data_IF_701447342781
#
_entry.id   IF_701447342781
#
_cell.length_a   1.000
_cell.length_b   1.000
_cell.length_c   1.000
_cell.angle_alpha   90.00
_cell.angle_beta   90.00
_cell.angle_gamma   90.00
#
_symmetry.space_group_name_H-M   'P 1'
#
loop_
_entity.id
_entity.type
_entity.pdbx_description
1 polymer ?
#
# COMPACT_ATOMS: atom_id res chain seq x y z
N UNK A 1 16.82 16.57 26.16
CA UNK A 1 16.84 14.87 24.84
C UNK A 1 16.01 14.16 25.09
N UNK A 2 14.73 14.19 25.81
CA UNK A 2 13.57 13.04 25.72
C UNK A 2 12.76 13.15 24.86
N UNK A 3 12.44 14.76 24.47
CA UNK A 3 11.11 14.65 23.29
C UNK A 3 11.44 14.04 21.80
N UNK A 4 12.98 13.73 21.13
CA UNK A 4 12.54 13.18 20.07
C UNK A 4 12.50 11.86 19.63
N UNK A 5 12.59 11.01 20.91
CA UNK A 5 12.17 9.65 20.98
C UNK A 5 11.16 9.72 21.02
N UNK A 6 10.40 10.18 22.57
CA UNK A 6 8.67 10.03 22.40
C UNK A 6 8.06 11.08 21.10
N UNK A 7 8.58 11.54 20.63
CA UNK A 7 8.42 11.95 19.35
C UNK A 7 8.25 11.32 18.09
N UNK A 8 9.22 10.74 17.71
CA UNK A 8 9.15 9.74 16.78
C UNK A 8 8.53 8.38 17.07
N UNK A 9 8.25 8.08 18.41
CA UNK A 9 7.62 6.81 18.79
C UNK A 9 6.43 7.68 18.85
N UNK A 10 5.66 9.08 19.00
CA UNK A 10 4.24 9.14 18.83
C UNK A 10 3.64 9.37 17.40
N UNK A 11 4.94 9.34 16.46
CA UNK A 11 4.53 9.69 15.03
C UNK A 11 4.03 7.83 14.56
N UNK A 12 4.90 7.13 14.93
CA UNK A 12 4.33 5.94 14.60
C UNK A 12 2.62 5.52 14.62
N UNK A 13 2.68 6.25 15.79
CA UNK A 13 0.70 5.99 15.59
C UNK A 13 -0.01 6.83 14.63
N UNK A 14 0.84 7.69 14.25
CA UNK A 14 -0.04 8.71 13.33
C UNK A 14 0.57 9.60 12.10
N UNK A 15 1.30 9.23 11.78
CA UNK A 15 2.70 9.26 10.83
C UNK A 15 1.79 10.60 9.49
N UNK A 16 2.10 11.22 10.20
CA UNK A 16 1.95 12.83 8.91
C UNK A 16 3.01 12.88 7.81
N UNK A 17 2.42 12.19 6.30
CA UNK A 17 1.52 13.49 6.01
C UNK A 17 -0.34 12.99 5.96
N UNK A 18 0.24 11.65 6.55
CA UNK A 18 -1.17 10.97 6.28
C UNK A 18 -2.36 10.94 7.56
N UNK A 19 -2.31 12.12 8.64
CA UNK A 19 -3.41 13.03 9.16
C UNK A 19 -4.61 13.87 8.45
N UNK A 20 -4.40 13.86 6.72
CA UNK A 20 -4.59 14.15 5.76
C UNK A 20 -5.32 12.65 5.29
N UNK A 21 -6.82 13.15 4.42
CA UNK A 21 -6.82 11.85 3.37
C UNK A 21 -6.15 11.51 2.88
N UNK A 22 -5.67 10.18 2.24
CA UNK A 22 -4.88 9.48 1.63
C UNK A 22 -5.10 10.34 0.40
N UNK A 23 -4.46 10.50 -0.57
CA UNK A 23 -4.50 10.71 -1.93
C UNK A 23 -4.98 10.03 -2.55
N UNK A 24 -6.35 10.41 -3.71
CA UNK A 24 -6.88 9.70 -4.40
C UNK A 24 -6.19 8.90 -5.67
N UNK A 25 -6.85 7.06 -5.69
CA UNK A 25 -6.17 6.04 -6.41
C UNK A 25 -6.59 6.88 -8.30
N UNK A 26 -5.46 6.54 -8.87
CA UNK A 26 -5.49 6.97 -10.38
C UNK A 26 -6.62 5.45 -10.60
N UNK A 27 -6.52 4.85 -10.50
CA UNK A 27 -7.21 3.46 -11.01
C UNK A 27 -7.57 2.65 -9.59
N UNK A 28 -8.37 1.69 -9.76
CA UNK A 28 -8.53 0.53 -9.16
C UNK A 28 -8.21 -0.28 -9.33
N UNK A 29 -8.46 -0.94 -8.33
CA UNK A 29 -7.85 -2.74 -8.64
C UNK A 29 -8.91 -3.42 -9.36
N UNK A 30 -7.82 -4.37 -10.18
CA UNK A 30 -8.82 -4.99 -11.01
C UNK A 30 -9.22 -4.15 -12.44
N UNK A 31 -8.88 -2.86 -12.40
CA UNK A 31 -8.86 -1.82 -13.70
C UNK A 31 -7.97 -1.94 -14.60
N UNK A 32 -8.21 -2.67 -15.83
CA UNK A 32 -7.36 -2.40 -17.09
C UNK A 32 -7.16 -1.12 -16.95
N UNK A 33 -5.39 -1.21 -17.76
CA UNK A 33 -4.59 -0.25 -18.20
C UNK A 33 -4.28 -0.33 -19.80
N UNK A 34 -3.83 0.42 -20.00
CA UNK A 34 -2.64 0.67 -21.69
C UNK A 34 -1.29 1.03 -21.05
N UNK A 35 -0.64 0.05 -21.61
CA UNK A 35 0.41 0.62 -21.76
C UNK A 35 1.26 1.01 -23.12
N UNK A 36 1.91 3.08 -22.63
CA UNK A 36 2.15 3.64 -24.01
C UNK A 36 3.03 2.88 -25.25
N UNK A 37 3.90 2.41 -24.71
CA UNK A 37 4.86 1.53 -25.62
C UNK A 37 4.60 0.37 -26.24
N UNK A 38 3.90 0.10 -26.11
CA UNK A 38 3.67 -1.75 -26.61
C UNK A 38 2.39 -2.00 -26.97
N UNK A 39 1.28 -1.33 -27.29
CA UNK A 39 -0.33 -1.19 -27.45
C UNK A 39 -0.97 -2.75 -26.54
N UNK A 40 0.07 -2.90 -25.21
CA UNK A 40 -0.26 -4.21 -24.43
C UNK A 40 -0.96 -3.51 -23.47
N UNK A 41 -2.11 -4.46 -22.92
CA UNK A 41 -2.85 -3.89 -21.98
C UNK A 41 -2.41 -5.29 -20.79
N UNK A 42 -2.49 -4.52 -19.93
CA UNK A 42 -2.43 -4.63 -18.12
C UNK A 42 -3.69 -4.75 -17.74
N UNK A 43 -3.88 -4.89 -15.90
CA UNK A 43 -4.41 -5.04 -15.18
C UNK A 43 -4.04 -4.58 -13.47
N UNK A 44 -4.43 -3.52 -12.73
CA UNK A 44 -3.60 -3.34 -11.46
C UNK A 44 -4.35 -4.65 -10.57
N UNK A 45 -3.27 -4.93 -10.08
CA UNK A 45 -3.16 -5.96 -9.72
C UNK A 45 -2.59 -5.50 -7.81
N UNK A 46 -2.34 -4.33 -7.78
CA UNK A 46 -2.07 -3.86 -6.24
C UNK A 46 -1.61 -2.69 -6.11
N UNK A 47 -1.44 -1.68 -5.06
CA UNK A 47 -0.94 -0.20 -5.19
C UNK A 47 0.06 -0.20 -3.94
N UNK A 48 1.16 0.67 -4.10
CA UNK A 48 1.88 0.49 -2.50
C UNK A 48 1.89 2.25 -2.65
N UNK A 49 1.94 3.13 -1.52
CA UNK A 49 2.85 4.58 -1.35
C UNK A 49 4.09 4.00 -1.29
N UNK A 50 5.21 4.95 -1.95
CA UNK A 50 6.21 5.46 -2.43
C UNK A 50 7.41 6.43 -2.55
N UNK A 51 8.13 6.96 -2.09
CA UNK A 51 8.39 8.02 -2.57
C UNK A 51 7.35 9.46 -2.48
N UNK A 52 6.57 9.39 -1.93
CA UNK A 52 5.28 10.39 -1.95
C UNK A 52 4.39 10.38 -3.40
N UNK A 53 4.23 9.15 -3.61
CA UNK A 53 3.19 8.94 -4.73
C UNK A 53 2.61 7.41 -4.56
N UNK A 54 1.63 7.20 -5.56
CA UNK A 54 0.99 5.85 -5.73
C UNK A 54 2.18 5.00 -6.25
N UNK A 55 2.33 3.96 -6.46
CA UNK A 55 3.20 3.14 -7.39
C UNK A 55 2.26 1.91 -7.44
N UNK A 56 1.53 1.16 -8.90
CA UNK A 56 0.84 0.79 -9.07
C UNK A 56 1.62 -0.49 -9.87
N UNK A 57 1.45 -1.69 -9.39
CA UNK A 57 1.14 -3.03 -10.02
C UNK A 57 0.51 -3.35 -10.66
N UNK A 58 1.19 -3.56 -12.18
CA UNK A 58 0.44 -3.67 -13.27
C UNK A 58 0.77 -5.66 -14.11
N UNK A 59 -0.32 -6.03 -13.78
CA UNK A 59 -0.07 -7.79 -14.61
C UNK A 59 -0.58 -7.77 -16.31
N UNK A 60 1.11 -7.44 -16.47
CA UNK A 60 0.29 -7.84 -18.16
C UNK A 60 1.68 -9.27 -18.74
N UNK A 61 1.10 -10.13 -19.51
CA UNK A 61 1.36 -11.10 -20.10
C UNK A 61 2.57 -12.03 -19.23
N UNK A 62 1.85 -11.96 -18.25
CA UNK A 62 2.22 -12.84 -16.93
C UNK A 62 3.61 -12.25 -15.80
N UNK A 63 3.71 -11.46 -16.49
CA UNK A 63 5.09 -10.32 -15.70
C UNK A 63 4.09 -8.97 -15.05
N UNK A 64 4.60 -8.85 -13.77
CA UNK A 64 4.51 -7.30 -12.81
C UNK A 64 5.27 -6.46 -13.07
N UNK A 65 4.75 -5.26 -13.35
CA UNK A 65 5.21 -4.06 -14.16
C UNK A 65 4.91 -2.61 -12.09
N UNK A 66 5.71 -2.38 -11.73
CA UNK A 66 5.48 -1.33 -10.94
C UNK A 66 5.99 0.05 -11.65
N UNK A 67 4.58 0.80 -11.99
CA UNK A 67 4.27 1.95 -12.23
C UNK A 67 3.99 3.07 -11.86
N UNK A 68 4.12 4.18 -11.74
CA UNK A 68 3.63 5.52 -11.53
C UNK A 68 2.26 5.74 -12.53
N UNK A 69 1.54 6.81 -12.31
CA UNK A 69 0.61 7.01 -12.97
C UNK A 69 0.61 7.51 -14.25
N UNK A 70 1.66 8.81 -14.49
CA UNK A 70 1.69 9.03 -15.56
C UNK A 70 2.39 7.80 -16.75
N UNK A 71 2.70 6.50 -16.21
CA UNK A 71 3.31 5.14 -17.06
C UNK A 71 2.01 4.70 -17.76
N UNK A 72 0.67 4.72 -17.43
CA UNK A 72 -0.26 4.34 -17.98
C UNK A 72 -1.08 5.23 -18.35
N UNK A 73 -2.52 4.16 -19.35
CA UNK A 73 -3.68 4.92 -19.38
C UNK A 73 -4.48 4.14 -18.48
N UNK A 74 -5.57 4.49 -18.11
CA UNK A 74 -6.59 4.14 -17.55
C UNK A 74 -7.83 3.75 -18.77
N UNK A 75 -8.20 2.96 -18.42
CA UNK A 75 -9.39 2.07 -19.45
C UNK A 75 -10.90 2.35 -18.41
N UNK A 76 -11.11 2.62 -17.19
CA UNK A 76 -12.12 2.58 -16.06
C UNK A 76 -13.04 1.00 -16.39
N UNK A 77 -12.12 -0.05 -17.06
CA UNK A 77 -12.80 -1.69 -17.71
C UNK A 77 -12.48 -2.31 -16.66
N UNK A 78 -13.43 -2.95 -15.52
CA UNK A 78 -12.94 -3.70 -14.34
C UNK A 78 -12.84 -4.88 -15.32
N UNK A 79 -11.72 -5.87 -14.36
CA UNK A 79 -11.30 -7.25 -15.11
C UNK A 79 -12.27 -7.71 -14.10
N UNK A 80 -12.70 -9.11 -14.57
CA UNK A 80 -13.67 -10.31 -13.96
C UNK A 80 -13.19 -10.93 -12.50
N UNK A 81 -12.64 -10.17 -11.44
CA UNK A 81 -11.96 -11.43 -10.52
C UNK A 81 -12.97 -12.13 -9.98
N UNK A 82 -11.97 -13.54 -9.82
CA UNK A 82 -12.18 -14.64 -8.41
C UNK A 82 -12.03 -14.55 -7.21
N UNK A 83 -11.21 -13.52 -6.79
CA UNK A 83 -10.56 -13.18 -5.72
C UNK A 83 -11.44 -12.33 -4.65
N UNK A 84 -11.84 -12.38 -3.87
CA UNK A 84 -12.79 -12.05 -2.64
C UNK A 84 -12.55 -10.51 -2.43
N UNK A 85 -13.57 -10.09 -1.95
CA UNK A 85 -13.15 -8.88 -1.21
C UNK A 85 -12.14 -8.90 0.01
N UNK A 86 -11.21 -7.45 -0.26
CA UNK A 86 -10.63 -7.66 0.84
C UNK A 86 -10.42 -7.24 2.21
N UNK A 87 -9.68 -7.98 3.24
CA UNK A 87 -10.53 -7.69 4.58
C UNK A 87 -10.21 -6.37 4.80
N UNK A 88 -9.22 -5.37 4.66
CA UNK A 88 -8.66 -4.07 4.87
C UNK A 88 -8.31 -3.44 4.23
N UNK A 89 -8.42 -1.72 3.87
CA UNK A 89 -8.44 -1.02 2.59
C UNK A 89 -7.30 -0.25 3.34
N UNK A 90 -6.42 0.64 1.80
CA UNK A 90 -5.87 1.36 2.36
C UNK A 90 -6.28 2.33 2.84
N UNK A 91 -5.20 2.60 3.99
CA UNK A 91 -5.69 3.80 5.18
C UNK A 91 -6.08 3.17 6.59
N UNK A 92 -6.48 2.19 6.35
CA UNK A 92 -7.12 2.02 7.53
C UNK A 92 -5.91 1.36 8.79
N UNK A 93 -6.57 1.46 9.82
CA UNK A 93 -5.62 1.78 11.30
C UNK A 93 -5.93 0.13 11.35
N UNK A 94 -4.38 -0.89 11.58
CA UNK A 94 -4.70 -2.01 11.92
C UNK A 94 -3.63 -2.07 13.07
N UNK A 95 -3.55 -2.93 14.20
CA UNK A 95 -3.13 -3.95 15.39
C UNK A 95 -2.02 -4.83 14.95
N UNK A 96 -0.78 -4.84 15.05
CA UNK A 96 -0.03 -5.46 14.41
C UNK A 96 1.31 -6.44 15.46
N UNK A 97 1.32 -7.48 15.74
CA UNK A 97 2.22 -7.53 16.76
C UNK A 97 3.67 -7.88 16.23
N UNK A 98 4.76 -6.77 16.21
CA UNK A 98 6.17 -6.75 16.21
C UNK A 98 6.79 -7.19 17.30
N UNK A 99 6.19 -7.02 18.43
CA UNK A 99 7.33 -6.76 19.94
C UNK A 99 6.65 -7.53 21.15
N UNK A 100 6.78 -7.01 22.03
CA UNK A 100 6.11 -7.33 23.53
C UNK A 100 4.69 -7.12 23.19
N UNK A 101 4.32 -5.64 23.02
CA UNK A 101 3.03 -5.25 22.75
C UNK A 101 2.94 -5.13 21.17
N UNK A 102 1.45 -5.32 20.79
CA UNK A 102 0.70 -4.98 19.34
C UNK A 102 0.81 -3.41 19.13
N UNK A 103 1.54 -3.06 17.84
CA UNK A 103 1.85 -1.34 18.08
C UNK A 103 0.59 -1.19 16.50
N UNK A 104 0.09 -0.05 16.42
CA UNK A 104 -1.15 0.75 15.66
C UNK A 104 -0.06 0.92 14.70
N UNK A 105 -0.32 0.65 13.11
CA UNK A 105 -0.41 0.32 11.98
C UNK A 105 -1.20 1.45 11.10
N UNK A 106 -0.48 1.71 9.73
CA UNK A 106 -1.88 2.36 8.99
C UNK A 106 -1.38 1.39 7.55
N UNK A 107 -2.57 0.88 7.31
CA UNK A 107 -1.93 0.25 5.84
C UNK A 107 -2.04 1.26 4.42
N UNK A 108 -1.06 1.50 3.64
CA UNK A 108 0.32 2.40 2.65
C UNK A 108 0.11 1.31 2.10
N UNK A 109 0.13 -0.37 1.58
CA UNK A 109 -0.36 -0.92 0.23
C UNK A 109 -1.14 -1.90 -0.02
N UNK A 110 -1.50 -2.49 -0.67
CA UNK A 110 -2.40 -3.77 -0.70
C UNK A 110 -2.34 -4.14 -2.33
N UNK A 111 -1.89 -5.23 -2.20
CA UNK A 111 -1.94 -6.40 -3.38
C UNK A 111 -2.38 -7.37 -3.76
N UNK A 112 -3.15 -8.11 -4.55
CA UNK A 112 -4.04 -9.48 -4.78
C UNK A 112 -3.11 -10.10 -5.67
N UNK A 113 -2.45 -11.11 -4.72
CA UNK A 113 -1.57 -12.08 -5.59
C UNK A 113 -2.57 -13.97 -5.32
N UNK A 114 -3.00 -13.77 -6.58
CA UNK A 114 -3.91 -15.23 -6.72
C UNK A 114 -5.54 -14.85 -6.07
N UNK A 115 -5.94 -16.08 -5.37
CA UNK A 115 -6.95 -15.89 -4.19
C UNK A 115 -6.27 -15.25 -2.94
N UNK A 116 -5.18 -14.57 -2.45
CA UNK A 116 -5.20 -13.92 -0.93
C UNK A 116 -5.15 -12.45 -1.47
N UNK A 117 -4.75 -11.65 -0.55
CA UNK A 117 -4.23 -10.05 -0.05
C UNK A 117 -3.32 -10.10 0.52
N UNK A 118 -2.50 -9.06 -0.01
CA UNK A 118 -1.30 -9.08 1.41
C UNK A 118 -1.15 -7.20 1.47
N UNK A 119 -0.92 -6.70 2.52
CA UNK A 119 -1.32 -5.81 3.01
C UNK A 119 0.23 -5.13 3.19
N UNK A 120 0.38 -3.97 2.42
CA UNK A 120 1.79 -3.06 2.81
C UNK A 120 1.81 -2.03 4.34
N UNK A 121 1.82 -2.86 5.21
CA UNK A 121 1.78 -1.94 6.38
C UNK A 121 2.62 -1.30 6.81
N UNK A 122 2.58 0.05 7.52
CA UNK A 122 3.62 0.79 7.89
C UNK A 122 4.81 0.59 8.67
N UNK A 123 5.48 0.43 8.40
CA UNK A 123 7.12 0.07 9.20
C UNK A 123 7.97 0.69 9.88
N UNK A 124 8.25 1.80 9.07
CA UNK A 124 9.14 2.88 9.84
C UNK A 124 8.28 3.93 9.43
N UNK A 125 8.02 5.10 10.38
CA UNK A 125 8.00 6.68 10.48
C UNK A 125 8.56 7.23 9.15
N UNK A 126 8.26 8.11 8.52
CA UNK A 126 8.24 8.66 7.20
C UNK A 126 8.98 10.32 7.47
N UNK A 127 9.15 10.50 8.65
CA UNK A 127 9.88 12.02 9.62
C UNK A 127 11.32 10.94 9.61
N UNK A 128 11.04 9.84 9.85
CA UNK A 128 13.11 9.61 9.97
C UNK A 128 13.02 9.37 8.15
N UNK A 129 14.47 10.13 8.32
CA UNK A 129 15.26 10.89 6.98
C UNK A 129 15.75 9.30 6.28
N UNK A 130 15.74 9.23 5.21
CA UNK A 130 15.88 7.89 4.06
C UNK A 130 17.45 7.90 3.86
N UNK A 131 18.08 7.22 5.58
CA UNK A 131 19.60 6.88 6.00
C UNK A 131 20.07 5.66 5.36
N UNK A 132 18.76 4.79 4.36
CA UNK A 132 19.42 3.11 3.70
C UNK A 132 17.98 3.19 3.17
N UNK A 133 18.33 2.27 1.81
CA UNK A 133 17.69 1.65 0.77
C UNK A 133 16.69 0.49 1.73
N UNK A 134 16.60 0.53 2.82
CA UNK A 134 15.48 -0.66 3.29
C UNK A 134 14.31 0.22 2.88
N UNK A 135 12.85 -0.67 2.93
CA UNK A 135 11.78 0.09 2.76
C UNK A 135 11.04 -0.14 3.62
N UNK A 136 10.22 1.23 3.74
CA UNK A 136 9.29 1.75 4.99
C UNK A 136 8.07 0.86 5.06
N UNK A 137 7.66 -0.49 4.23
CA UNK A 137 6.35 -1.25 3.86
C UNK A 137 7.17 -2.63 4.94
N UNK A 138 6.64 -3.28 5.45
CA UNK A 138 6.57 -4.56 5.30
C UNK A 138 5.23 -5.51 4.84
N UNK A 139 5.01 -6.30 3.99
CA UNK A 139 3.76 -7.14 3.27
C UNK A 139 3.35 -8.24 4.41
N UNK A 140 2.43 -7.92 4.70
CA UNK A 140 1.75 -9.10 5.92
C UNK A 140 0.24 -9.61 4.96
N UNK A 141 -0.07 -10.62 5.70
CA UNK A 141 -1.24 -11.53 5.18
C UNK A 141 -2.41 -10.91 6.29
N UNK A 142 -3.58 -11.22 5.73
CA UNK A 142 -4.82 -10.84 7.22
C UNK A 142 -5.00 -11.52 8.16
N UNK A 143 -4.19 -12.58 8.00
CA UNK A 143 -4.60 -13.37 9.59
C UNK A 143 -3.59 -12.60 10.21
N UNK A 144 -2.61 -11.82 9.55
CA UNK A 144 -1.66 -11.41 10.97
C UNK A 144 -2.02 -9.57 11.41
N UNK A 145 -3.04 -9.37 10.93
CA UNK A 145 -3.57 -8.04 11.22
C UNK A 145 -4.77 -7.77 11.95
N UNK A 146 -4.84 -6.95 12.80
CA UNK A 146 -6.45 -6.96 13.67
C UNK A 146 -6.91 -5.46 13.52
N UNK A 147 -7.78 -5.31 12.54
CA UNK A 147 -8.80 -3.97 12.73
C UNK A 147 -9.20 -3.52 13.91
N UNK A 148 -8.60 -1.96 13.96
CA UNK A 148 -9.17 -1.28 15.37
C UNK A 148 -10.10 -0.55 15.19
N UNK A 149 -10.80 -0.60 14.24
CA UNK A 149 -12.64 -0.12 13.85
C UNK A 149 -13.15 0.34 15.08
N UNK A 150 -13.25 1.09 15.58
CA UNK A 150 -14.32 1.42 17.22
C UNK A 150 -14.98 2.45 16.76
#
# INVERSE_FOLDING_TARGET
>A
MINQITALESCWHISPEWGQSMPPLAVKMLEKVLLPISDLSGYCCGVQWERQQWIYAIVCQSETLYLAEQEFHRTNRLEKSTVFTPAFKLGDIVEVDFGEQPTRRIIQGIFSLKDNWLYGVEWRSPILEEVSAQSRTIWLADVDLVNVSV
#
